data_IF_539036132820
#
_entry.id   IF_539036132820
#
_cell.length_a   1.000
_cell.length_b   1.000
_cell.length_c   1.000
_cell.angle_alpha   90.00
_cell.angle_beta   90.00
_cell.angle_gamma   90.00
#
_symmetry.space_group_name_H-M   'P 1'
#
loop_
_entity.id
_entity.type
_entity.pdbx_description
1 polymer ?
#
# COMPACT_ATOMS: atom_id res chain seq x y z
N UNK A 1 76.12 41.76 30.35
CA UNK A 1 75.40 40.27 30.29
C UNK A 1 73.93 40.86 29.47
N UNK A 2 73.94 40.46 28.71
CA UNK A 2 72.52 40.45 27.67
C UNK A 2 71.92 39.04 27.76
N UNK A 3 70.82 39.46 28.63
CA UNK A 3 69.61 38.25 28.67
C UNK A 3 69.09 37.93 27.48
N UNK A 4 68.79 36.97 26.70
CA UNK A 4 68.27 36.95 25.43
C UNK A 4 67.02 35.91 25.89
N UNK A 5 66.02 36.23 26.03
CA UNK A 5 64.64 36.27 26.15
C UNK A 5 64.21 35.18 24.93
N UNK A 6 63.91 33.62 24.50
CA UNK A 6 63.58 33.41 23.99
C UNK A 6 62.06 32.97 24.06
N UNK A 7 60.84 34.01 23.12
CA UNK A 7 59.82 33.57 23.30
C UNK A 7 59.25 32.03 22.31
N UNK A 8 59.59 31.41 22.40
CA UNK A 8 58.90 30.27 21.90
C UNK A 8 57.42 30.18 21.31
N UNK A 9 56.90 30.83 20.24
CA UNK A 9 55.54 30.63 20.29
C UNK A 9 55.03 29.24 20.15
N UNK A 10 54.26 28.71 20.92
CA UNK A 10 53.60 27.42 20.90
C UNK A 10 52.59 27.61 19.77
N UNK A 11 52.83 26.69 18.49
CA UNK A 11 51.80 26.76 17.74
C UNK A 11 50.82 25.74 18.67
N UNK A 12 50.06 26.36 19.19
CA UNK A 12 48.65 25.66 19.72
C UNK A 12 47.19 25.91 18.46
N UNK A 13 46.83 25.24 17.38
CA UNK A 13 45.71 25.19 16.95
C UNK A 13 45.69 24.32 15.59
N UNK A 14 44.83 23.20 15.87
CA UNK A 14 43.67 23.18 16.18
C UNK A 14 43.04 21.98 16.46
N UNK A 15 42.84 21.11 17.71
CA UNK A 15 42.54 20.01 18.03
C UNK A 15 41.10 20.69 17.93
N UNK A 16 40.30 21.04 17.49
CA UNK A 16 38.88 21.47 17.51
C UNK A 16 38.40 21.73 16.35
N UNK A 17 39.47 21.62 15.16
CA UNK A 17 38.93 21.46 13.58
C UNK A 17 38.66 19.89 13.41
N UNK A 18 39.32 19.02 14.02
CA UNK A 18 39.26 17.52 13.99
C UNK A 18 37.56 17.20 14.22
N UNK A 19 37.73 17.12 15.83
CA UNK A 19 36.16 17.36 16.15
C UNK A 19 34.95 17.78 15.58
N UNK A 20 34.53 18.63 14.97
CA UNK A 20 33.87 19.28 13.83
C UNK A 20 33.66 18.72 12.30
N UNK A 21 34.63 18.06 11.93
CA UNK A 21 34.81 17.04 10.96
C UNK A 21 33.86 15.88 11.18
N UNK A 22 34.55 15.11 12.03
CA UNK A 22 34.21 13.38 12.67
C UNK A 22 32.62 13.77 12.71
N UNK A 23 32.12 14.55 13.25
CA UNK A 23 30.98 14.83 13.76
C UNK A 23 30.01 15.33 12.57
N UNK A 24 30.38 15.85 11.60
CA UNK A 24 29.70 16.11 10.68
C UNK A 24 29.57 14.56 9.12
N UNK A 25 30.50 13.79 9.26
CA UNK A 25 30.95 12.51 8.63
C UNK A 25 29.99 12.04 8.95
N UNK A 26 30.13 11.68 10.27
CA UNK A 26 28.69 10.51 11.11
C UNK A 26 27.20 11.11 10.89
N UNK A 27 27.25 12.49 11.34
CA UNK A 27 25.53 12.69 10.93
C UNK A 27 25.31 12.74 9.26
N UNK A 28 26.09 12.81 8.53
CA UNK A 28 25.92 12.73 7.04
C UNK A 28 25.78 11.24 6.22
N UNK A 29 26.68 10.41 7.23
CA UNK A 29 26.45 8.85 7.22
C UNK A 29 24.94 8.07 7.44
N UNK A 30 24.43 8.83 8.79
CA UNK A 30 23.41 8.65 9.35
C UNK A 30 21.99 9.06 8.67
N UNK A 31 22.53 10.14 7.87
CA UNK A 31 21.33 10.65 7.07
C UNK A 31 20.94 9.76 5.77
N UNK A 32 22.38 8.91 5.18
CA UNK A 32 22.26 8.51 3.90
C UNK A 32 21.46 7.33 3.83
N UNK A 33 22.15 6.91 5.25
CA UNK A 33 21.35 5.36 6.16
C UNK A 33 19.89 5.61 5.67
N UNK A 34 19.14 6.73 6.36
CA UNK A 34 17.46 7.38 6.75
C UNK A 34 17.02 7.34 5.32
N UNK A 35 17.74 8.33 4.86
CA UNK A 35 17.11 8.01 3.35
C UNK A 35 17.15 6.94 1.91
N UNK A 36 18.40 6.16 2.01
CA UNK A 36 17.74 4.68 1.51
C UNK A 36 17.27 3.66 2.29
N UNK A 37 16.98 3.98 3.77
CA UNK A 37 15.47 3.26 3.49
C UNK A 37 14.74 3.58 3.96
N UNK A 38 14.15 4.96 3.60
CA UNK A 38 12.68 5.73 3.45
C UNK A 38 12.80 5.33 1.91
N UNK A 39 13.73 5.45 0.74
CA UNK A 39 13.65 4.87 -0.91
C UNK A 39 13.41 3.74 -0.57
N UNK A 40 13.89 2.39 0.03
CA UNK A 40 13.47 1.25 0.06
C UNK A 40 11.99 1.02 0.71
N UNK A 41 11.25 1.78 1.44
CA UNK A 41 9.80 1.72 2.16
C UNK A 41 9.35 2.05 1.41
N UNK A 42 9.62 3.25 0.55
CA UNK A 42 8.57 3.70 -0.93
C UNK A 42 8.30 3.25 -1.22
N UNK A 43 9.55 2.40 -2.08
CA UNK A 43 9.35 1.57 -3.41
C UNK A 43 8.72 0.53 -2.99
N UNK A 44 8.53 -0.42 -1.59
CA UNK A 44 7.56 -1.38 -1.25
C UNK A 44 6.18 -1.04 -1.21
N UNK A 45 6.04 0.17 -0.71
CA UNK A 45 4.78 0.83 -0.40
C UNK A 45 4.19 0.90 -2.02
N UNK A 46 4.43 1.37 -3.31
CA UNK A 46 4.54 1.42 -4.65
C UNK A 46 3.88 0.02 -5.19
N UNK A 47 5.08 -1.33 -4.91
CA UNK A 47 4.86 -2.27 -4.91
C UNK A 47 3.61 -3.39 -4.67
N UNK A 48 3.20 -2.69 -3.61
CA UNK A 48 2.26 -3.09 -2.07
C UNK A 48 0.89 -3.02 -3.23
N UNK A 49 0.38 -1.46 -3.38
CA UNK A 49 -0.18 -0.42 -3.98
C UNK A 49 -0.16 -1.36 -5.35
N UNK A 50 0.39 -1.13 -6.38
CA UNK A 50 0.29 -1.93 -7.26
C UNK A 50 -0.24 -3.05 -7.33
N UNK A 51 0.30 -4.39 -6.43
CA UNK A 51 -0.35 -5.65 -6.50
C UNK A 51 -1.93 -5.57 -5.79
N UNK A 52 -2.21 -4.57 -4.48
CA UNK A 52 -4.03 -4.30 -4.83
C UNK A 52 -4.52 -3.71 -5.33
N UNK A 53 -4.19 -2.86 -6.56
CA UNK A 53 -4.62 -2.39 -7.42
C UNK A 53 -4.81 -3.58 -8.71
N UNK A 54 -4.07 -4.45 -8.94
CA UNK A 54 -4.02 -5.44 -9.59
C UNK A 54 -3.26 -5.11 -10.89
N UNK A 55 -2.08 -4.34 -10.40
CA UNK A 55 -1.42 -4.23 -12.40
C UNK A 55 -0.78 -4.85 -12.48
N UNK A 56 0.02 -5.38 -13.74
CA UNK A 56 0.37 -6.17 -14.40
C UNK A 56 0.02 -7.86 -13.74
N UNK A 57 -1.43 -7.89 -13.33
CA UNK A 57 -2.21 -9.13 -13.08
C UNK A 57 -3.43 -9.08 -12.83
N UNK A 58 -4.23 -9.97 -12.52
CA UNK A 58 -5.15 -9.40 -11.59
C UNK A 58 -4.91 -9.34 -9.81
N UNK A 59 -6.04 -8.75 -9.03
CA UNK A 59 -6.00 -9.28 -7.60
C UNK A 59 -7.38 -9.27 -7.17
N UNK A 60 -7.62 -10.97 -6.53
CA UNK A 60 -9.01 -11.21 -5.97
C UNK A 60 -8.58 -10.04 -4.10
N UNK A 61 -9.45 -8.77 -4.00
CA UNK A 61 -9.26 -8.42 -2.82
C UNK A 61 -10.86 -9.23 -2.11
N UNK A 62 -10.62 -9.75 -0.67
CA UNK A 62 -11.73 -10.23 0.72
C UNK A 62 -11.82 -9.54 1.54
N UNK A 63 -12.94 -8.87 1.67
CA UNK A 63 -13.13 -8.09 2.82
C UNK A 63 -13.42 -8.62 4.00
N UNK A 64 -12.95 -8.38 5.41
CA UNK A 64 -13.63 -9.28 6.63
C UNK A 64 -14.59 -7.93 7.42
N UNK A 65 -15.51 -8.24 7.98
CA UNK A 65 -16.17 -9.68 7.94
C UNK A 65 -17.04 -10.33 7.17
N UNK A 66 -17.41 -9.33 6.47
CA UNK A 66 -18.50 -9.56 5.13
C UNK A 66 -18.78 -10.94 4.46
N UNK A 67 -16.70 -10.94 4.13
CA UNK A 67 -16.67 -11.70 3.35
C UNK A 67 -17.19 -11.42 1.84
N UNK A 68 -17.40 -10.11 1.00
CA UNK A 68 -17.50 -9.97 -0.04
C UNK A 68 -16.41 -9.74 -0.83
N UNK A 69 -15.86 -10.19 -1.81
CA UNK A 69 -14.94 -9.98 -3.23
C UNK A 69 -14.88 -9.43 -3.83
N UNK A 70 -13.98 -8.62 -4.68
CA UNK A 70 -13.62 -8.06 -5.37
C UNK A 70 -12.55 -8.43 -6.43
N UNK A 71 -12.49 -8.59 -7.80
CA UNK A 71 -11.49 -8.29 -8.47
C UNK A 71 -10.87 -7.23 -9.03
N UNK A 72 -9.80 -6.72 -8.86
CA UNK A 72 -9.12 -5.53 -9.42
C UNK A 72 -8.44 -6.06 -10.09
N UNK A 73 -8.33 -5.10 -11.24
CA UNK A 73 -7.16 -5.00 -12.29
C UNK A 73 -7.02 -3.82 -12.92
N UNK A 74 -5.75 -3.43 -12.67
CA UNK A 74 -5.05 -2.14 -13.46
C UNK A 74 -5.85 -1.07 -12.82
N UNK A 75 -6.18 -1.10 -11.62
CA UNK A 75 -7.09 0.19 -10.77
C UNK A 75 -8.48 0.08 -10.47
N UNK A 76 -8.91 -0.82 -11.42
CA UNK A 76 -10.54 -1.06 -11.45
C UNK A 76 -11.24 -2.09 -10.60
N UNK A 77 -12.14 -1.73 -10.33
CA UNK A 77 -12.57 -2.94 -9.21
C UNK A 77 -14.12 -3.37 -9.85
N UNK A 78 -13.72 -4.63 -9.81
CA UNK A 78 -15.31 -5.34 -10.45
C UNK A 78 -15.67 -6.75 -9.52
N UNK A 79 -16.84 -7.16 -9.33
CA UNK A 79 -17.47 -7.70 -9.55
C UNK A 79 -17.45 -9.17 -10.12
N UNK A 80 -17.48 -10.22 -10.09
CA UNK A 80 -17.52 -11.66 -10.49
C UNK A 80 -18.89 -12.40 -10.13
N UNK A 81 -20.16 -12.47 -11.06
CA UNK A 81 -21.18 -13.43 -11.29
C UNK A 81 -21.02 -14.96 -11.04
N UNK A 82 -19.95 -14.80 -12.13
CA UNK A 82 -19.56 -16.72 -11.84
C UNK A 82 -18.07 -17.12 -10.54
N UNK A 83 -18.05 -18.29 -10.89
CA UNK A 83 -16.75 -18.59 -10.00
C UNK A 83 -15.16 -17.66 -10.29
N UNK A 84 -14.65 -17.87 -9.07
CA UNK A 84 -13.42 -16.85 -9.36
C UNK A 84 -12.46 -18.29 -9.63
N UNK A 85 -11.76 -18.51 -10.75
CA UNK A 85 -10.39 -19.76 -11.22
C UNK A 85 -9.96 -19.31 -9.51
N UNK A 86 -9.57 -20.32 -9.06
CA UNK A 86 -7.85 -20.56 -8.21
C UNK A 86 -6.55 -20.70 -8.86
N UNK A 87 -6.84 -20.66 -9.65
CA UNK A 87 -5.64 -21.06 -10.64
C UNK A 87 -4.84 -19.56 -11.06
N UNK A 88 -6.00 -18.61 -11.45
CA UNK A 88 -5.40 -16.84 -12.98
C UNK A 88 -6.25 -15.89 -11.60
N UNK A 89 -6.77 -16.24 -10.77
CA UNK A 89 -7.71 -15.21 -10.71
C UNK A 89 -9.01 -14.57 -11.41
N UNK A 90 -9.03 -15.29 -12.43
CA UNK A 90 -10.20 -14.75 -13.47
C UNK A 90 -11.81 -15.26 -13.34
N UNK A 91 -12.44 -14.47 -13.74
CA UNK A 91 -13.91 -14.82 -13.20
C UNK A 91 -14.20 -15.59 -14.29
N UNK A 92 -14.72 -17.47 -13.87
CA UNK A 92 -14.89 -18.44 -15.06
C UNK A 92 -16.57 -18.21 -14.85
N UNK A 93 -17.30 -17.94 -16.26
CA UNK A 93 -18.26 -17.72 -16.23
C UNK A 93 -18.48 -17.28 -17.80
N UNK A 94 -19.94 -17.28 -18.00
CA UNK A 94 -20.20 -16.61 -20.43
C UNK A 94 -19.50 -15.33 -19.76
N UNK A 95 -18.56 -15.16 -20.83
CA UNK A 95 -17.72 -13.52 -21.21
C UNK A 95 -18.65 -12.51 -21.16
N UNK A 96 -19.48 -12.78 -21.63
CA UNK A 96 -20.92 -11.58 -20.88
C UNK A 96 -21.70 -11.00 -20.00
N UNK A 97 -21.08 -12.04 -19.33
CA UNK A 97 -21.76 -11.72 -17.67
C UNK A 97 -20.74 -12.08 -16.34
N UNK A 98 -19.71 -12.76 -17.11
CA UNK A 98 -18.51 -12.91 -16.02
C UNK A 98 -17.93 -11.87 -15.03
N UNK A 99 -17.79 -10.67 -15.62
CA UNK A 99 -16.85 -9.46 -15.14
C UNK A 99 -17.87 -8.28 -15.30
N UNK A 100 -18.28 -7.63 -13.75
CA UNK A 100 -19.10 -6.51 -13.69
C UNK A 100 -18.34 -5.26 -12.68
N UNK A 101 -18.39 -4.15 -13.74
CA UNK A 101 -17.73 -3.46 -12.80
C UNK A 101 -18.29 -3.02 -11.36
N UNK A 102 -17.99 -2.42 -10.50
CA UNK A 102 -18.71 -2.35 -9.51
C UNK A 102 -18.78 -0.95 -8.79
N UNK A 103 -20.17 -1.01 -9.02
CA UNK A 103 -20.76 0.27 -8.76
C UNK A 103 -21.54 0.43 -7.29
N UNK A 104 -20.80 1.40 -6.49
CA UNK A 104 -21.84 1.19 -5.04
C UNK A 104 -22.93 2.11 -5.18
N UNK A 105 -24.27 1.55 -4.39
CA UNK A 105 -25.57 1.87 -4.61
C UNK A 105 -25.52 2.59 -3.57
N UNK A 106 -24.61 2.10 -2.31
CA UNK A 106 -25.20 2.68 -0.61
C UNK A 106 -23.70 3.01 -0.22
N UNK A 107 -23.73 4.15 0.49
CA UNK A 107 -22.41 4.61 1.00
C UNK A 107 -21.99 3.65 2.16
N UNK A 108 -22.48 2.37 2.60
CA UNK A 108 -21.85 1.09 2.95
C UNK A 108 -21.20 0.53 2.03
N UNK A 109 -21.24 0.61 0.53
CA UNK A 109 -21.03 -0.23 -0.50
C UNK A 109 -19.19 0.49 -0.69
N UNK A 110 -18.86 1.77 -0.21
CA UNK A 110 -17.61 2.60 -0.67
C UNK A 110 -16.63 2.00 0.61
N UNK A 111 -17.38 1.37 1.39
CA UNK A 111 -16.40 0.30 2.36
C UNK A 111 -15.65 -0.55 1.95
N UNK A 112 -15.95 -1.21 0.93
CA UNK A 112 -15.29 -1.63 -0.05
C UNK A 112 -14.31 -1.12 -0.96
N UNK A 113 -13.88 0.46 -1.32
CA UNK A 113 -13.22 0.64 -2.07
C UNK A 113 -12.16 1.23 -1.20
N UNK A 114 -10.41 1.29 -1.76
CA UNK A 114 -9.76 1.44 -1.67
C UNK A 114 -8.62 2.87 -2.67
N UNK A 115 -9.66 3.06 -3.49
CA UNK A 115 -9.44 4.28 -4.62
C UNK A 115 -9.82 5.59 -3.75
N UNK A 116 -8.94 6.28 -3.27
CA UNK A 116 -9.18 7.50 -2.61
C UNK A 116 -8.66 8.31 -2.59
N UNK A 117 -8.74 10.14 -2.73
CA UNK A 117 -7.39 10.82 -2.73
C UNK A 117 -8.18 11.37 -1.10
N UNK A 118 -6.72 11.91 -0.59
CA UNK A 118 -7.59 12.93 0.79
C UNK A 118 -6.62 14.59 0.96
N UNK A 119 -7.76 15.05 0.86
CA UNK A 119 -7.17 16.37 1.45
C UNK A 119 -7.95 17.08 2.57
N UNK A 120 -6.94 17.92 3.73
CA UNK A 120 -7.88 18.41 4.69
C UNK A 120 -9.01 17.36 5.31
N UNK A 121 -8.48 15.88 6.06
CA UNK A 121 -8.94 15.00 6.72
C UNK A 121 -10.48 14.39 5.89
N UNK A 122 -10.87 15.29 4.23
CA UNK A 122 -11.78 14.52 3.99
C UNK A 122 -11.19 13.98 2.76
N UNK A 123 -12.11 12.50 3.08
CA UNK A 123 -11.72 11.50 1.79
C UNK A 123 -12.87 11.73 0.57
N UNK A 124 -12.27 11.66 -1.00
CA UNK A 124 -12.84 11.15 -2.00
C UNK A 124 -12.90 9.86 -2.46
N UNK A 125 -13.57 9.10 -2.49
CA UNK A 125 -14.04 7.92 -2.93
C UNK A 125 -14.56 7.60 -4.36
N UNK A 126 -14.24 6.56 -4.82
CA UNK A 126 -14.91 6.04 -6.07
C UNK A 126 -14.40 5.14 -6.11
N UNK A 127 -15.28 3.70 -7.14
CA UNK A 127 -14.69 2.86 -7.50
C UNK A 127 -13.86 2.61 -8.50
N UNK A 128 -13.39 3.91 -9.18
CA UNK A 128 -12.72 4.16 -10.40
C UNK A 128 -11.95 5.69 -9.79
N UNK A 129 -10.93 5.76 -10.51
CA UNK A 129 -9.88 6.94 -10.19
C UNK A 129 -10.70 8.25 -10.31
N UNK A 130 -10.51 8.86 -9.01
CA UNK A 130 -10.95 10.36 -8.49
C UNK A 130 -9.88 11.03 -8.89
N UNK A 131 -10.64 12.37 -9.30
CA UNK A 131 -9.84 13.73 -9.22
C UNK A 131 -10.83 14.49 -7.86
N UNK A 132 -9.69 14.64 -6.71
CA UNK A 132 -9.71 15.69 -5.76
C UNK A 132 -9.12 17.13 -6.16
N UNK A 133 -9.93 18.26 -5.62
CA UNK A 133 -9.14 19.51 -6.35
C UNK A 133 -10.10 20.78 -5.30
N UNK A 134 -9.38 21.64 -4.37
CA UNK A 134 -9.68 22.61 -3.45
C UNK A 134 -9.57 23.73 -4.97
N UNK A 135 -10.98 24.15 -4.58
CA UNK A 135 -11.35 25.67 -5.53
C UNK A 135 -12.92 26.28 -4.88
N UNK A 136 -12.50 27.47 -4.72
CA UNK A 136 -13.23 28.35 -4.08
C UNK A 136 -13.52 28.19 -2.58
N UNK A 137 -12.38 27.36 -1.81
CA UNK A 137 -12.78 27.28 -0.20
C UNK A 137 -13.88 25.71 -0.24
N UNK A 138 -13.76 24.92 -1.29
CA UNK A 138 -15.09 23.71 -1.60
C UNK A 138 -13.90 22.80 -1.92
N UNK A 139 -13.80 21.45 -1.54
CA UNK A 139 -13.31 20.01 -2.17
C UNK A 139 -14.53 19.85 -3.12
N UNK A 140 -14.16 19.78 -3.96
CA UNK A 140 -14.64 18.86 -5.29
C UNK A 140 -13.94 17.50 -5.51
N UNK A 141 -14.84 16.75 -5.77
CA UNK A 141 -14.63 15.28 -5.32
C UNK A 141 -15.24 14.63 -6.72
N UNK A 142 -13.90 14.52 -8.09
CA UNK A 142 -14.90 14.46 -9.38
C UNK A 142 -14.44 12.65 -9.67
N UNK A 143 -15.64 12.21 -10.38
CA UNK A 143 -14.71 10.44 -11.05
C UNK A 143 -14.50 11.00 -12.47
N UNK A 144 -13.24 10.57 -12.69
CA UNK A 144 -12.92 10.29 -13.67
C UNK A 144 -13.45 10.25 -14.90
N UNK A 145 -14.77 8.84 -14.99
CA UNK A 145 -15.87 8.50 -15.91
C UNK A 145 -16.86 9.21 -15.20
N UNK A 146 -17.79 9.57 -15.78
CA UNK A 146 -19.18 10.09 -15.37
C UNK A 146 -20.67 8.93 -14.94
N UNK A 147 -19.97 7.62 -15.41
CA UNK A 147 -20.80 6.43 -14.67
C UNK A 147 -20.59 6.10 -13.77
N UNK A 148 -19.56 6.62 -12.58
CA UNK A 148 -19.24 6.37 -11.36
C UNK A 148 -19.52 7.25 -10.17
N UNK A 149 -20.49 6.74 -9.03
CA UNK A 149 -20.52 7.64 -8.43
C UNK A 149 -19.43 7.80 -7.29
N UNK A 150 -19.45 9.00 -6.88
CA UNK A 150 -18.25 9.69 -5.87
C UNK A 150 -18.87 9.85 -4.51
N UNK A 151 -17.77 9.84 -3.64
CA UNK A 151 -18.41 9.78 -2.09
C UNK A 151 -16.97 10.87 -1.68
N UNK A 152 -17.85 12.20 -0.84
CA UNK A 152 -17.51 13.06 -0.27
C UNK A 152 -17.74 13.00 1.47
N UNK A 153 -16.53 12.28 1.90
CA UNK A 153 -16.72 12.32 3.79
C UNK A 153 -15.44 12.65 4.39
N UNK A 154 -16.13 12.68 5.54
CA UNK A 154 -14.99 13.01 6.47
C UNK A 154 -13.90 11.50 7.17
N UNK A 155 -12.45 11.28 7.33
CA UNK A 155 -11.85 10.57 7.78
C UNK A 155 -12.78 9.55 9.30
N UNK A 156 -13.29 10.25 10.15
CA UNK A 156 -13.57 9.79 11.29
C UNK A 156 -15.03 9.30 10.69
N UNK A 157 -15.72 9.93 10.34
CA UNK A 157 -17.24 9.38 9.58
C UNK A 157 -17.04 8.23 8.74
N UNK A 158 -16.24 8.14 7.79
CA UNK A 158 -16.12 7.39 7.22
C UNK A 158 -15.34 5.88 8.28
N UNK A 159 -14.75 5.99 9.09
CA UNK A 159 -14.49 5.05 10.27
C UNK A 159 -15.43 4.58 10.29
N UNK A 160 -16.17 5.30 11.23
CA UNK A 160 -17.56 4.94 11.70
C UNK A 160 -18.65 4.34 11.01
N UNK A 161 -18.89 4.58 9.69
CA UNK A 161 -19.52 4.06 8.09
C UNK A 161 -18.90 2.29 8.07
N UNK A 162 -17.78 2.46 7.91
CA UNK A 162 -17.32 1.19 7.81
C UNK A 162 -16.88 0.19 8.64
N UNK A 163 -17.28 0.71 9.82
CA UNK A 163 -16.89 -0.17 11.43
C UNK A 163 -17.94 -1.53 11.09
N UNK A 164 -17.57 -2.28 11.41
CA UNK A 164 -18.13 -4.16 11.05
C UNK A 164 -18.33 -4.43 9.93
N UNK A 165 -18.05 -3.85 8.75
CA UNK A 165 -18.40 -3.65 7.18
C UNK A 165 -17.17 -4.16 6.75
N UNK A 166 -16.01 -3.59 6.62
CA UNK A 166 -14.36 -4.16 6.15
C UNK A 166 -13.99 -3.29 7.28
N UNK A 167 -13.09 -4.55 7.88
CA UNK A 167 -12.26 -4.06 9.09
C UNK A 167 -10.74 -4.70 8.33
N UNK A 168 -10.49 -5.23 7.41
CA UNK A 168 -9.16 -5.89 7.03
C UNK A 168 -9.57 -6.85 5.96
N UNK A 169 -8.85 -6.53 5.11
CA UNK A 169 -8.79 -7.25 3.22
C UNK A 169 -7.35 -7.89 3.28
N UNK A 170 -7.85 -8.87 2.91
CA UNK A 170 -7.44 -9.89 2.41
C UNK A 170 -6.89 -10.03 0.87
N UNK A 171 -5.53 -9.77 0.42
CA UNK A 171 -5.69 -9.45 -0.79
C UNK A 171 -4.51 -11.20 -1.20
N UNK A 172 -5.20 -11.52 -2.91
CA UNK A 172 -4.41 -12.62 -3.64
C UNK A 172 -3.99 -11.73 -5.04
N UNK A 173 -2.91 -11.71 -5.17
CA UNK A 173 -2.10 -11.33 -6.66
C UNK A 173 -1.97 -12.70 -7.45
N UNK A 174 -2.47 -12.02 -8.51
CA UNK A 174 -1.63 -13.25 -9.55
C UNK A 174 -0.87 -12.56 -10.60
N UNK A 175 0.41 -12.50 -10.70
CA UNK A 175 1.45 -11.69 -11.32
C UNK A 175 1.03 -12.57 -12.67
N UNK A 176 0.79 -11.53 -14.20
CA UNK A 176 1.21 -11.95 -15.26
C UNK A 176 2.47 -11.63 -15.95
N UNK A 177 3.16 -12.90 -15.82
CA UNK A 177 4.76 -12.50 -16.16
C UNK A 177 4.72 -12.07 -17.50
N UNK A 178 4.06 -11.93 -18.60
CA UNK A 178 4.00 -11.93 -19.97
C UNK A 178 3.75 -10.08 -19.79
N UNK A 179 3.16 -9.55 -18.46
CA UNK A 179 3.05 -8.13 -18.77
C UNK A 179 3.91 -7.29 -18.12
N UNK A 180 4.69 -6.78 -18.46
CA UNK A 180 5.66 -5.73 -18.29
C UNK A 180 6.01 -4.92 -17.02
N UNK A 181 4.45 -4.45 -16.76
CA UNK A 181 4.19 -4.09 -15.33
C UNK A 181 3.90 -5.04 -14.31
N UNK A 182 4.08 -6.00 -14.05
CA UNK A 182 3.59 -6.86 -13.35
C UNK A 182 4.77 -6.76 -12.37
N UNK A 183 3.86 -7.22 -10.86
CA UNK A 183 5.12 -7.08 -9.56
C UNK A 183 5.72 -8.69 -9.61
N UNK A 184 7.13 -8.31 -9.69
CA UNK A 184 7.74 -9.62 -9.82
C UNK A 184 7.29 -10.29 -8.22
N UNK A 185 7.29 -11.66 -8.40
CA UNK A 185 7.29 -12.58 -6.81
C UNK A 185 7.70 -13.53 -7.21
N UNK A 186 8.72 -14.12 -6.18
CA UNK A 186 9.31 -13.60 -4.60
C UNK A 186 9.67 -12.10 -5.24
N UNK A 187 9.69 -10.91 -4.50
CA UNK A 187 10.06 -9.71 -4.72
C UNK A 187 11.73 -9.72 -4.58
N UNK A 188 12.18 -8.35 -4.83
CA UNK A 188 13.71 -8.22 -4.70
C UNK A 188 13.54 -7.44 -3.42
N UNK A 189 12.46 -6.71 -3.15
CA UNK A 189 12.53 -5.90 -2.00
C UNK A 189 12.04 -6.25 -1.00
N UNK A 190 12.77 -6.70 0.02
CA UNK A 190 13.00 -7.34 1.43
C UNK A 190 11.55 -6.65 2.27
N UNK A 191 11.02 -5.57 1.72
CA UNK A 191 10.01 -5.66 2.77
C UNK A 191 8.58 -5.78 1.84
N UNK A 192 8.78 -6.39 0.76
CA UNK A 192 7.25 -7.27 0.15
C UNK A 192 7.64 -7.99 0.68
N UNK A 193 6.43 -8.31 1.38
CA UNK A 193 6.55 -10.24 1.90
C UNK A 193 5.25 -11.15 1.31
N UNK A 194 5.37 -11.48 0.74
CA UNK A 194 4.03 -12.71 0.36
C UNK A 194 3.88 -13.27 1.31
N UNK A 195 2.79 -13.82 2.13
CA UNK A 195 2.07 -14.62 2.74
C UNK A 195 2.41 -16.03 2.21
N UNK A 196 3.05 -16.46 1.10
CA UNK A 196 3.14 -17.32 0.86
C UNK A 196 3.40 -18.98 1.45
N UNK A 197 3.71 -19.21 2.50
CA UNK A 197 4.20 -20.00 2.99
C UNK A 197 3.07 -20.59 4.37
N UNK A 198 2.70 -21.62 4.20
CA UNK A 198 1.80 -22.28 5.39
C UNK A 198 2.89 -22.44 6.29
N UNK A 199 3.54 -21.63 7.25
CA UNK A 199 4.18 -21.72 8.45
C UNK A 199 3.70 -22.58 9.11
N UNK A 200 3.93 -23.52 9.40
CA UNK A 200 3.46 -24.53 10.59
C UNK A 200 3.88 -23.58 11.85
N UNK A 201 3.12 -22.85 12.41
CA UNK A 201 3.46 -22.67 14.00
C UNK A 201 3.39 -20.96 14.57
N UNK A 202 3.38 -20.29 13.57
CA UNK A 202 3.04 -18.81 14.47
C UNK A 202 1.81 -18.22 14.08
N UNK A 203 0.78 -18.20 14.90
CA UNK A 203 -0.74 -17.90 14.84
C UNK A 203 -0.62 -16.32 13.92
N UNK A 204 -0.86 -16.70 12.88
CA UNK A 204 -1.91 -15.58 11.57
C UNK A 204 -3.30 -15.73 12.41
N UNK A 205 -4.26 -14.87 11.46
CA UNK A 205 -5.45 -14.80 12.25
C UNK A 205 -6.48 -16.04 11.21
N UNK A 206 -6.97 -16.93 12.34
CA UNK A 206 -7.43 -17.91 11.41
C UNK A 206 -8.35 -17.73 10.67
N UNK A 207 -8.89 -16.76 9.92
CA UNK A 207 -8.91 -16.14 8.60
C UNK A 207 -8.05 -16.41 7.67
N UNK A 208 -7.07 -15.94 7.83
CA UNK A 208 -5.63 -15.78 7.19
C UNK A 208 -5.58 -17.44 6.56
N UNK A 209 -5.45 -17.91 7.88
CA UNK A 209 -5.08 -19.38 7.73
C UNK A 209 -6.14 -20.13 6.89
N UNK A 210 -7.22 -19.97 7.42
CA UNK A 210 -8.80 -20.82 6.27
C UNK A 210 -8.28 -20.52 4.83
N UNK A 211 -8.12 -19.25 4.09
CA UNK A 211 -7.95 -18.52 3.03
C UNK A 211 -6.96 -19.14 2.32
N UNK A 212 -5.59 -19.16 3.09
CA UNK A 212 -4.23 -19.97 2.64
C UNK A 212 -4.62 -21.44 2.36
N UNK A 213 -5.59 -22.06 3.47
CA UNK A 213 -5.92 -23.76 3.24
C UNK A 213 -6.79 -23.26 1.60
N UNK A 214 -7.69 -22.74 1.35
CA UNK A 214 -8.68 -22.58 0.67
C UNK A 214 -7.51 -22.41 -0.92
N UNK A 215 -6.40 -21.41 -0.72
CA UNK A 215 -6.10 -21.22 -1.73
C UNK A 215 -4.43 -22.21 -1.88
N UNK A 216 -4.48 -22.90 -1.41
CA UNK A 216 -3.14 -23.64 -1.07
C UNK A 216 -2.41 -24.40 -2.29
N UNK A 217 -3.15 -24.57 -3.29
CA UNK A 217 -2.96 -24.87 -4.55
C UNK A 217 -2.13 -24.06 -5.22
N UNK A 218 -2.59 -22.80 -4.85
CA UNK A 218 -2.15 -21.38 -5.39
C UNK A 218 -0.73 -21.01 -4.64
N UNK A 219 -0.74 -21.51 -3.57
CA UNK A 219 0.31 -20.38 -2.66
C UNK A 219 1.85 -21.31 -2.76
N UNK A 220 2.01 -22.39 -3.97
CA UNK A 220 2.94 -22.70 -3.98
C UNK A 220 3.56 -22.40 -5.43
N UNK A 221 3.10 -21.37 -5.91
CA UNK A 221 3.51 -21.18 -7.51
C UNK A 221 3.95 -19.72 -7.08
N UNK A 222 5.29 -19.22 -7.99
CA UNK A 222 5.92 -18.44 -7.76
C UNK A 222 5.03 -16.86 -8.21
N UNK A 223 4.15 -17.26 -9.23
CA UNK A 223 3.79 -15.62 -9.58
C UNK A 223 2.38 -15.03 -8.54
N UNK A 224 2.16 -15.80 -7.60
CA UNK A 224 1.15 -15.57 -6.85
C UNK A 224 1.61 -14.64 -5.27
N UNK A 225 1.14 -13.94 -4.71
CA UNK A 225 1.30 -13.19 -3.48
C UNK A 225 0.04 -12.70 -2.79
N UNK A 226 -0.01 -13.43 -1.40
CA UNK A 226 -1.68 -13.52 -0.64
C UNK A 226 -0.55 -12.71 0.99
N UNK A 227 -1.45 -11.67 0.80
CA UNK A 227 -1.09 -10.79 1.85
C UNK A 227 -2.14 -10.01 2.64
N UNK A 228 -2.28 -9.38 3.94
CA UNK A 228 -3.08 -8.48 4.86
C UNK A 228 -3.13 -6.91 5.04
N UNK A 229 -3.76 -6.86 4.94
CA UNK A 229 -3.75 -4.86 5.50
C UNK A 229 -5.19 -4.55 6.30
N UNK A 230 -4.45 -4.12 7.36
CA UNK A 230 -5.20 -3.69 8.01
C UNK A 230 -5.97 -2.09 7.55
N UNK A 231 -7.14 -1.99 7.81
CA UNK A 231 -8.14 -0.83 7.39
C UNK A 231 -7.33 0.89 7.73
N UNK A 232 -6.66 0.13 9.35
CA UNK A 232 -6.28 0.94 10.12
C UNK A 232 -4.70 1.39 9.91
N UNK A 233 -4.18 0.95 9.13
CA UNK A 233 -2.42 1.11 9.56
C UNK A 233 -2.14 1.65 7.92
N UNK A 234 -3.25 1.75 7.18
CA UNK A 234 -2.97 3.01 5.80
C UNK A 234 -3.29 4.57 6.45
N UNK A 235 -4.51 4.50 6.85
CA UNK A 235 -4.61 5.69 7.45
C UNK A 235 -3.89 6.55 8.71
N UNK A 236 -3.42 5.46 9.70
CA UNK A 236 -2.43 5.85 10.47
C UNK A 236 -0.33 6.01 9.56
N UNK A 237 -0.59 5.25 8.39
CA UNK A 237 0.68 6.03 8.10
C UNK A 237 0.45 7.30 7.09
N UNK A 238 -0.94 7.45 6.95
CA UNK A 238 -1.01 9.64 6.38
C UNK A 238 -1.29 10.11 7.48
N UNK A 239 -1.27 9.53 9.04
CA UNK A 239 -1.05 10.86 10.39
C UNK A 239 0.49 10.69 10.03
N UNK A 240 1.25 9.97 9.70
CA UNK A 240 2.97 9.63 10.20
C UNK A 240 3.59 10.71 9.08
N UNK A 241 3.16 10.89 7.39
CA UNK A 241 3.28 11.63 6.70
C UNK A 241 3.18 13.01 6.63
N UNK A 242 2.07 13.56 7.34
CA UNK A 242 1.53 15.21 7.62
C UNK A 242 2.78 15.57 8.13
N UNK A 243 4.46 15.30 8.31
CA UNK A 243 5.30 15.98 8.09
C UNK A 243 5.52 17.22 6.97
#
# INVERSE_FOLDING_TARGET
MKVIIFFSLGILYPAWCFIELYETEHAQQQLAEEISELSIIAKAKQLIDKMKDGFGGTTIAIHHPSNRRFIHRNGWIFTCNGQVSKENGHCNGDPTESLAAFKPERPSDFCFIKNYNVINETLCLSSHPVKLTYENNTIVCEATMKFFPTLVIEIEDYLKLCDGISSNTTYIYYANQDDPDHVQVPNENPRVKCDNEYLNGTVRSSVTARILKEYSFSVNRTSICVFTEQDKLVLKLLEYLQL
#
